data_IF_721218126343
#
_entry.id   IF_721218126343
#
_cell.length_a   1.000
_cell.length_b   1.000
_cell.length_c   1.000
_cell.angle_alpha   90.00
_cell.angle_beta   90.00
_cell.angle_gamma   90.00
#
_symmetry.space_group_name_H-M   'P 1'
#
loop_
_entity.id
_entity.type
_entity.pdbx_description
1 polymer ?
#
# COMPACT_ATOMS: atom_id res chain seq x y z
N UNK A 1 17.17 6.46 -11.04
CA UNK A 1 16.28 6.70 -10.43
C UNK A 1 14.88 6.64 -10.94
N UNK A 2 14.02 5.75 -11.08
CA UNK A 2 13.23 5.86 -12.02
C UNK A 2 12.09 7.10 -11.55
N UNK A 3 11.39 7.60 -12.46
CA UNK A 3 11.25 8.93 -12.36
C UNK A 3 9.44 8.23 -12.02
N UNK A 4 8.29 9.27 -11.31
CA UNK A 4 7.39 8.46 -10.66
C UNK A 4 6.11 8.46 -11.86
N UNK A 5 6.37 9.10 -12.68
CA UNK A 5 5.90 8.74 -14.17
C UNK A 5 5.52 7.22 -14.93
N UNK A 6 6.88 7.04 -14.78
CA UNK A 6 7.16 5.76 -15.12
C UNK A 6 7.14 4.65 -14.18
N UNK A 7 6.87 5.00 -13.13
CA UNK A 7 6.48 4.07 -11.92
C UNK A 7 4.88 3.45 -12.00
N UNK A 8 4.42 4.48 -11.96
CA UNK A 8 2.87 4.38 -11.75
C UNK A 8 2.64 4.01 -13.86
N UNK A 9 2.97 4.20 -14.52
CA UNK A 9 2.54 3.60 -15.86
C UNK A 9 3.22 2.07 -15.68
N UNK A 10 4.43 1.45 -15.56
CA UNK A 10 4.35 0.29 -14.99
C UNK A 10 3.17 -0.33 -13.76
N UNK A 11 3.29 0.31 -13.18
CA UNK A 11 1.75 0.04 -11.69
C UNK A 11 0.46 -0.39 -12.91
N UNK A 12 0.13 0.06 -13.81
CA UNK A 12 -1.18 0.18 -14.58
C UNK A 12 -0.93 -1.17 -15.79
N UNK A 13 0.08 -1.09 -16.49
CA UNK A 13 0.83 -1.94 -16.86
C UNK A 13 0.42 -3.80 -16.22
N UNK A 14 1.12 -3.80 -14.75
CA UNK A 14 0.87 -5.26 -14.12
C UNK A 14 -0.24 -5.40 -13.52
N UNK A 15 -1.24 -4.08 -13.15
CA UNK A 15 -2.69 -4.64 -12.86
C UNK A 15 -3.56 -4.44 -14.19
N UNK A 16 -3.13 -4.67 -15.33
CA UNK A 16 -3.66 -5.31 -16.75
C UNK A 16 -4.75 -4.13 -17.06
N UNK A 17 -4.70 -2.55 -16.78
CA UNK A 17 -5.54 -1.46 -16.97
C UNK A 17 -5.24 -0.29 -17.66
N UNK A 18 -6.22 0.36 -18.31
CA UNK A 18 -5.52 2.06 -18.13
C UNK A 18 -5.33 2.31 -17.09
N UNK A 19 -4.16 3.92 -17.18
CA UNK A 19 -4.54 4.93 -16.44
C UNK A 19 -6.02 5.33 -16.15
N UNK A 20 -6.52 5.90 -17.76
CA UNK A 20 -8.12 6.27 -17.97
C UNK A 20 -9.43 5.52 -16.58
N UNK A 21 -9.30 4.18 -16.75
CA UNK A 21 -10.16 3.02 -16.02
C UNK A 21 -10.03 2.80 -14.83
N UNK A 22 -8.87 3.16 -14.16
CA UNK A 22 -8.71 2.68 -12.99
C UNK A 22 -8.89 4.14 -12.10
N UNK A 23 -8.66 5.41 -13.01
CA UNK A 23 -9.69 6.42 -12.37
C UNK A 23 -10.82 6.79 -12.32
N UNK A 24 -11.89 6.47 -13.31
CA UNK A 24 -12.66 6.22 -13.40
C UNK A 24 -13.44 5.01 -12.20
N UNK A 25 -12.47 3.69 -11.76
CA UNK A 25 -13.78 3.02 -11.29
C UNK A 25 -12.98 3.05 -9.39
N UNK A 26 -12.12 4.46 -9.02
CA UNK A 26 -11.76 4.61 -7.81
C UNK A 26 -11.91 6.01 -7.94
N UNK A 27 -12.79 6.79 -8.51
CA UNK A 27 -13.40 8.19 -8.43
C UNK A 27 -12.37 9.20 -7.85
N UNK A 28 -11.17 9.01 -9.06
CA UNK A 28 -9.87 10.12 -8.84
C UNK A 28 -10.31 11.46 -9.88
N UNK A 29 -10.13 12.25 -9.79
CA UNK A 29 -9.72 13.36 -10.51
C UNK A 29 -9.34 13.01 -11.77
N UNK A 30 -9.85 13.24 -12.98
CA UNK A 30 -8.65 12.92 -14.20
C UNK A 30 -7.69 13.62 -14.05
N UNK A 31 -8.14 15.12 -14.59
CA UNK A 31 -6.82 16.04 -15.05
C UNK A 31 -5.28 15.17 -14.13
N UNK A 32 -5.88 15.57 -12.60
CA UNK A 32 -4.50 15.24 -12.19
C UNK A 32 -3.60 14.03 -12.21
N UNK A 33 -4.61 12.73 -12.55
CA UNK A 33 -4.07 11.61 -12.48
C UNK A 33 -3.09 11.64 -14.15
N UNK A 34 -4.20 12.44 -14.97
CA UNK A 34 -3.45 12.69 -16.60
C UNK A 34 -1.84 13.15 -16.65
N UNK A 35 -2.21 14.31 -15.82
CA UNK A 35 -0.81 15.57 -15.75
C UNK A 35 0.52 14.21 -15.29
N UNK A 36 0.26 13.71 -13.97
CA UNK A 36 0.91 12.86 -13.08
C UNK A 36 1.60 12.05 -14.04
N UNK A 37 0.99 11.20 -14.34
CA UNK A 37 1.15 9.75 -15.66
C UNK A 37 2.12 10.46 -16.74
N UNK A 38 1.87 11.57 -17.54
CA UNK A 38 2.21 12.29 -18.22
C UNK A 38 3.90 13.00 -17.99
N UNK A 39 4.03 13.49 -16.53
CA UNK A 39 4.92 14.04 -15.74
C UNK A 39 4.76 15.18 -15.79
N UNK A 40 3.82 16.11 -16.26
CA UNK A 40 3.66 17.09 -15.91
C UNK A 40 3.69 17.95 -14.62
N UNK A 41 3.45 17.09 -13.70
CA UNK A 41 3.43 17.47 -12.16
C UNK A 41 3.92 16.12 -11.30
N UNK A 42 4.64 16.70 -9.99
CA UNK A 42 4.98 15.88 -9.33
C UNK A 42 3.36 15.49 -8.75
N UNK A 43 2.92 14.14 -7.79
CA UNK A 43 2.44 14.06 -6.82
C UNK A 43 2.28 14.36 -5.89
N UNK A 44 1.99 14.86 -4.88
CA UNK A 44 2.00 14.83 -3.47
C UNK A 44 1.57 13.64 -2.71
N UNK A 45 2.12 13.26 -1.67
CA UNK A 45 1.78 12.16 -1.05
C UNK A 45 0.24 11.49 -0.58
N UNK A 46 -0.40 11.96 -0.53
CA UNK A 46 -1.74 12.00 -0.08
C UNK A 46 -2.19 11.63 -1.59
N UNK A 47 -1.85 11.91 -2.44
CA UNK A 47 -2.39 10.95 -3.80
C UNK A 47 -1.64 9.42 -4.11
N UNK A 48 -0.21 9.54 -3.54
CA UNK A 48 0.04 8.21 -3.38
C UNK A 48 -0.41 7.16 -2.49
N UNK A 49 -1.04 8.11 -1.46
CA UNK A 49 -1.90 7.11 -0.11
C UNK A 49 -2.62 6.45 -0.91
N UNK A 50 -3.85 7.59 -1.21
CA UNK A 50 -5.08 6.99 -2.02
C UNK A 50 -4.71 6.16 -3.20
N UNK A 51 -4.03 6.11 -3.78
CA UNK A 51 -3.85 5.09 -5.21
C UNK A 51 -3.53 3.55 -4.36
N UNK A 52 -2.40 3.37 -3.47
CA UNK A 52 -2.25 2.28 -2.37
C UNK A 52 -3.57 1.62 -1.75
N UNK A 53 -4.54 2.53 -1.58
CA UNK A 53 -5.89 2.67 -0.56
C UNK A 53 -6.92 1.79 -1.78
N UNK A 54 -6.80 3.12 -2.70
CA UNK A 54 -7.50 2.59 -3.85
C UNK A 54 -7.22 0.77 -4.37
N UNK A 55 -6.45 0.50 -5.01
CA UNK A 55 -5.59 -0.58 -5.03
C UNK A 55 -4.73 -1.85 -4.02
N UNK A 56 -4.43 -2.06 -3.39
CA UNK A 56 -3.71 -2.64 -2.12
C UNK A 56 -2.89 -3.54 -2.79
N UNK A 57 -3.18 -4.00 -4.17
CA UNK A 57 -2.43 -4.71 -4.79
C UNK A 57 -1.16 -3.97 -4.68
N UNK A 58 -0.99 -2.75 -4.98
CA UNK A 58 0.07 -1.61 -5.36
C UNK A 58 1.59 -2.00 -4.25
N UNK A 59 2.48 -2.02 -4.92
CA UNK A 59 3.68 -1.86 -3.77
C UNK A 59 4.07 -0.85 -3.56
N UNK A 60 3.70 -0.35 -2.39
CA UNK A 60 4.04 0.88 -1.65
C UNK A 60 5.94 1.16 -2.04
N UNK A 61 6.77 0.55 -1.79
CA UNK A 61 8.17 -0.01 -2.01
C UNK A 61 8.40 0.55 -3.23
N UNK A 62 7.63 -0.03 -4.21
CA UNK A 62 8.05 0.40 -5.36
C UNK A 62 7.68 1.79 -6.21
N UNK A 63 6.33 2.03 -5.67
CA UNK A 63 5.65 3.66 -5.69
C UNK A 63 6.88 4.34 -5.42
N UNK A 64 7.45 4.51 -3.77
CA UNK A 64 7.78 5.46 -3.17
C UNK A 64 9.52 5.35 -3.90
N UNK A 65 10.09 3.95 -3.81
CA UNK A 65 11.68 4.01 -3.81
C UNK A 65 11.84 3.76 -5.16
N UNK A 66 10.94 2.85 -6.04
CA UNK A 66 11.16 2.09 -6.81
C UNK A 66 12.07 0.74 -7.17
N UNK A 67 11.72 0.21 -5.58
CA UNK A 67 12.21 -0.89 -5.40
C UNK A 67 11.44 -2.19 -5.56
N UNK A 68 11.45 -3.76 -6.19
CA UNK A 68 10.84 -4.70 -5.90
C UNK A 68 9.77 -4.62 -7.02
N UNK A 69 8.99 -5.33 -7.33
CA UNK A 69 7.68 -5.81 -8.05
C UNK A 69 6.47 -4.38 -8.00
N UNK A 70 6.24 -4.01 -8.61
CA UNK A 70 4.75 -3.10 -9.00
C UNK A 70 4.24 -3.38 -8.55
N UNK A 71 3.65 -4.72 -7.72
CA UNK A 71 2.46 -5.09 -7.40
C UNK A 71 3.04 -6.33 -5.84
N UNK A 72 2.11 -6.03 -5.28
CA UNK A 72 2.41 -7.07 -4.01
C UNK A 72 2.18 -8.07 -4.52
N UNK A 73 2.94 -9.51 -4.06
CA UNK A 73 2.23 -10.81 -4.42
C UNK A 73 0.94 -11.06 -3.26
N UNK A 74 0.49 -11.30 -3.39
CA UNK A 74 -0.44 -11.86 -2.70
C UNK A 74 -0.32 -13.39 -1.31
N UNK A 75 0.80 -14.27 -1.36
CA UNK A 75 1.47 -14.96 -0.69
C UNK A 75 2.59 -14.01 0.16
N UNK A 76 3.28 -12.97 -0.26
CA UNK A 76 4.07 -11.85 0.45
C UNK A 76 3.64 -10.62 1.36
N UNK A 77 2.17 -10.87 1.52
CA UNK A 77 1.52 -9.68 2.43
C UNK A 77 2.72 -9.72 3.69
N UNK A 78 3.22 -8.93 3.72
CA UNK A 78 4.02 -8.52 4.82
C UNK A 78 3.90 -9.12 6.42
N UNK A 79 4.57 -10.34 6.74
CA UNK A 79 4.89 -10.89 7.93
C UNK A 79 4.98 -9.28 9.14
N UNK A 80 5.18 -8.13 8.97
CA UNK A 80 4.99 -6.99 9.86
C UNK A 80 3.62 -6.87 10.11
N UNK A 81 2.17 -6.58 9.29
CA UNK A 81 0.97 -6.33 9.23
C UNK A 81 0.70 -7.87 10.79
N UNK A 82 1.14 -9.17 10.25
CA UNK A 82 0.43 -9.95 11.17
C UNK A 82 1.25 -10.16 12.76
N UNK A 83 3.06 -9.76 12.60
CA UNK A 83 3.33 -9.52 14.15
C UNK A 83 3.21 -8.52 14.45
N UNK A 84 2.90 -7.96 14.09
CA UNK A 84 2.21 -6.40 15.24
C UNK A 84 0.77 -7.17 15.44
N UNK A 85 -0.48 -7.88 14.95
CA UNK A 85 -1.38 -7.98 15.82
C UNK A 85 -1.11 -9.42 16.55
N UNK A 86 0.26 -10.35 15.98
CA UNK A 86 0.20 -11.24 17.14
C UNK A 86 1.39 -11.17 18.37
N UNK A 87 1.89 -9.37 18.44
CA UNK A 87 2.67 -9.03 19.56
C UNK A 87 1.64 -8.95 20.59
N UNK A 88 -0.03 -8.64 20.35
CA UNK A 88 -1.04 -8.09 21.30
C UNK A 88 -1.70 -9.11 22.23
N UNK A 89 -1.29 -10.22 22.02
CA UNK A 89 -1.91 -11.26 22.52
C UNK A 89 -1.10 -12.48 23.29
N UNK A 90 0.30 -11.84 23.89
CA UNK A 90 1.00 -12.57 24.57
C UNK A 90 1.07 -12.09 25.77
N UNK A 91 0.66 -10.41 26.54
CA UNK A 91 0.99 -9.64 27.56
C UNK A 91 -0.16 -10.18 28.95
N UNK A 92 -0.95 -11.14 29.16
CA UNK A 92 -1.54 -11.76 30.12
C UNK A 92 -1.86 -12.83 30.77
N UNK A 93 -0.06 -13.53 31.30
CA UNK A 93 -0.16 -14.28 31.94
C UNK A 93 1.24 -13.76 33.30
N UNK A 94 0.16 -13.35 34.32
CA UNK A 94 0.81 -14.45 35.58
C UNK A 94 0.62 -13.30 37.00
N UNK A 95 -0.80 -13.75 37.87
CA UNK A 95 -0.80 -13.25 39.02
C UNK A 95 -1.93 -14.10 39.55
N UNK A 96 -1.05 -15.39 39.65
CA UNK A 96 -1.66 -16.17 40.81
C UNK A 96 -0.87 -16.33 42.17
N UNK A 97 -1.16 -15.88 43.37
CA UNK A 97 -1.21 -16.65 44.62
C UNK A 97 -2.10 -16.13 45.24
N UNK A 98 -3.34 -16.87 45.73
CA UNK A 98 -3.31 -17.62 47.34
C UNK A 98 -3.44 -16.48 48.06
N UNK A 99 -4.66 -16.56 48.97
CA UNK A 99 -4.63 -17.37 50.28
C UNK A 99 -6.24 -17.80 50.60
N UNK A 100 -6.13 -18.70 50.99
CA UNK A 100 -7.54 -19.80 52.03
C UNK A 100 -7.60 -18.56 53.12
N UNK A 101 -8.91 -18.33 53.64
CA UNK A 101 -9.91 -19.30 53.89
C UNK A 101 -10.16 -18.86 55.50
N UNK A 102 -11.53 -19.18 55.47
CA UNK A 102 -12.28 -18.77 56.86
C UNK A 102 -12.60 -17.27 57.13
#
# INVERSE_FOLDING_TARGET
MIPINEKLKAIFIALNTTPHKFLIDHQFNRMTIYNIVGGRTKPGLEILERLCQAEPRISAEYLLRGEGPPLRDPGKASSTARQLRGRQAHSSINRQVKSDGQ
#
